data_IF_493589745768
#
_entry.id   IF_493589745768
#
_cell.length_a   1.000
_cell.length_b   1.000
_cell.length_c   1.000
_cell.angle_alpha   90.00
_cell.angle_beta   90.00
_cell.angle_gamma   90.00
#
_symmetry.space_group_name_H-M   'P 1'
#
loop_
_entity.id
_entity.type
_entity.pdbx_description
1 polymer ?
#
# COMPACT_ATOMS: atom_id res chain seq x y z
N UNK A 1 21.93 19.28 -13.90
CA UNK A 1 22.41 17.83 -13.44
C UNK A 1 22.39 17.29 -11.94
N UNK A 2 21.95 16.87 -11.37
CA UNK A 2 22.22 16.52 -10.45
C UNK A 2 23.92 16.04 -9.68
N UNK A 3 24.47 16.66 -7.81
CA UNK A 3 25.40 16.48 -7.94
C UNK A 3 25.56 15.68 -6.37
N UNK A 4 26.26 14.82 -6.05
CA UNK A 4 26.65 14.57 -4.81
C UNK A 4 26.63 15.12 -3.65
N UNK A 5 26.67 16.75 -3.65
CA UNK A 5 27.05 17.51 -2.78
C UNK A 5 25.49 18.73 -2.57
N UNK A 6 24.56 18.24 -3.12
CA UNK A 6 23.47 19.15 -3.47
C UNK A 6 22.74 19.25 -2.23
N UNK A 7 22.61 20.15 -1.80
CA UNK A 7 21.33 20.21 -0.88
C UNK A 7 19.48 20.13 -1.00
N UNK A 8 19.04 19.77 0.13
CA UNK A 8 17.74 19.49 -0.52
C UNK A 8 16.95 20.13 -1.25
N UNK A 9 17.14 21.01 -0.54
CA UNK A 9 16.75 22.88 -1.88
C UNK A 9 16.92 22.18 -3.18
N UNK A 10 18.20 22.40 -3.22
CA UNK A 10 18.50 21.97 -4.90
C UNK A 10 18.30 20.99 -5.69
N UNK A 11 17.98 19.63 -4.84
CA UNK A 11 17.60 18.18 -5.55
C UNK A 11 16.31 18.55 -6.12
N UNK A 12 15.24 19.12 -4.92
CA UNK A 12 14.29 19.68 -5.38
C UNK A 12 13.71 20.19 -6.67
N UNK A 13 14.24 21.71 -6.97
CA UNK A 13 14.77 22.23 -7.43
C UNK A 13 15.36 22.08 -9.37
N UNK A 14 15.98 20.43 -8.92
CA UNK A 14 16.30 19.87 -10.32
C UNK A 14 15.63 19.11 -10.72
N UNK A 15 14.71 18.26 -9.67
CA UNK A 15 13.91 17.39 -9.79
C UNK A 15 12.43 17.92 -10.53
N UNK A 16 12.02 18.71 -10.01
CA UNK A 16 11.06 19.58 -10.50
C UNK A 16 10.99 20.34 -11.98
N UNK A 17 12.21 20.64 -11.92
CA UNK A 17 12.48 21.20 -13.37
C UNK A 17 12.64 19.63 -14.67
N UNK A 18 13.17 18.73 -14.13
CA UNK A 18 13.78 17.81 -14.95
C UNK A 18 11.63 17.04 -14.93
N UNK A 19 11.13 16.80 -13.85
CA UNK A 19 9.49 16.39 -13.92
C UNK A 19 9.10 17.34 -14.77
N UNK A 20 8.97 18.33 -15.27
CA UNK A 20 7.74 19.43 -16.07
C UNK A 20 8.92 18.58 -17.42
N UNK A 21 9.83 18.52 -17.66
CA UNK A 21 10.79 18.05 -19.12
C UNK A 21 10.37 16.62 -19.32
N UNK A 22 9.95 15.51 -18.58
CA UNK A 22 9.75 14.07 -18.76
C UNK A 22 8.63 13.99 -18.73
N UNK A 23 7.51 14.62 -17.53
CA UNK A 23 6.26 14.06 -17.20
C UNK A 23 5.46 13.82 -18.75
N UNK A 24 4.89 14.52 -19.70
CA UNK A 24 4.25 14.13 -20.73
C UNK A 24 4.65 13.04 -21.90
N UNK A 25 6.36 12.89 -21.77
CA UNK A 25 7.00 11.35 -22.30
C UNK A 25 6.47 10.60 -21.89
N UNK A 26 6.53 10.74 -19.92
CA UNK A 26 6.09 8.88 -19.46
C UNK A 26 4.59 8.87 -19.60
N UNK A 27 4.01 9.66 -19.70
CA UNK A 27 1.72 9.64 -19.66
C UNK A 27 2.11 9.55 -21.06
N UNK A 28 2.67 9.35 -21.89
CA UNK A 28 2.48 8.93 -23.33
C UNK A 28 3.13 7.53 -23.58
N UNK A 29 3.86 7.35 -22.90
CA UNK A 29 4.94 6.15 -22.74
C UNK A 29 4.05 4.89 -22.16
N UNK A 30 3.73 5.08 -21.01
CA UNK A 30 2.89 4.61 -20.15
C UNK A 30 1.47 4.07 -21.20
N UNK A 31 0.25 4.94 -21.47
CA UNK A 31 -0.39 5.41 -22.25
C UNK A 31 -0.40 3.98 -23.67
N UNK A 32 0.94 3.71 -24.14
CA UNK A 32 1.38 2.90 -24.96
C UNK A 32 1.71 1.61 -24.33
N UNK A 33 1.98 1.55 -23.56
CA UNK A 33 2.56 0.68 -22.59
C UNK A 33 0.96 -0.09 -22.05
N UNK A 34 0.40 0.59 -21.43
CA UNK A 34 -1.03 -0.13 -21.48
C UNK A 34 -2.09 -0.64 -22.82
N UNK A 35 -1.51 0.21 -24.32
CA UNK A 35 -2.56 0.22 -24.94
C UNK A 35 -1.95 -1.31 -25.82
N UNK A 36 -0.47 -1.50 -25.63
CA UNK A 36 0.07 -2.92 -25.76
C UNK A 36 -0.66 -4.28 -25.37
N UNK A 37 -1.03 -3.80 -24.00
CA UNK A 37 -1.57 -4.90 -22.85
C UNK A 37 -2.54 -5.30 -22.88
N UNK A 38 -3.78 -4.22 -23.62
CA UNK A 38 -5.48 -4.26 -24.04
C UNK A 38 -5.31 -5.63 -24.70
N UNK A 39 -5.64 -6.81 -24.54
CA UNK A 39 -6.67 -7.45 -24.99
C UNK A 39 -7.73 -7.62 -26.21
N UNK A 40 -7.75 -8.21 -27.44
CA UNK A 40 -8.97 -8.18 -28.27
C UNK A 40 -9.73 -8.83 -27.56
N UNK A 41 -11.21 -8.49 -27.44
CA UNK A 41 -12.38 -9.05 -26.61
C UNK A 41 -12.52 -10.73 -26.49
N UNK A 42 -12.59 -11.03 -24.80
CA UNK A 42 -12.05 -12.38 -25.00
C UNK A 42 -11.20 -13.27 -24.91
N UNK A 43 -9.57 -12.47 -25.12
CA UNK A 43 -8.71 -13.03 -24.81
C UNK A 43 -7.64 -12.80 -23.61
N UNK A 44 -7.85 -13.87 -23.13
CA UNK A 44 -6.23 -13.62 -21.64
C UNK A 44 -5.22 -13.75 -22.16
N UNK A 45 -4.47 -12.92 -21.28
CA UNK A 45 -2.78 -13.07 -21.82
C UNK A 45 -2.21 -13.46 -19.77
N UNK A 46 -1.75 -15.05 -19.65
CA UNK A 46 -1.46 -15.22 -18.36
C UNK A 46 0.04 -14.94 -18.63
N UNK A 47 0.01 -13.69 -18.71
CA UNK A 47 2.02 -12.75 -18.68
C UNK A 47 1.30 -12.42 -17.13
N UNK A 48 1.84 -13.21 -16.25
CA UNK A 48 2.28 -12.75 -15.35
C UNK A 48 3.62 -11.52 -15.27
N UNK A 49 3.49 -10.67 -14.42
CA UNK A 49 4.43 -9.29 -14.37
C UNK A 49 5.26 -8.90 -15.97
N UNK A 50 4.73 -8.32 -16.52
CA UNK A 50 5.10 -7.94 -17.88
C UNK A 50 5.89 -6.36 -17.11
N UNK A 51 7.05 -6.58 -17.21
CA UNK A 51 7.70 -5.15 -17.40
C UNK A 51 8.34 -4.89 -18.36
N UNK A 52 8.15 -2.94 -18.12
CA UNK A 52 8.83 -2.57 -19.14
C UNK A 52 9.68 -1.63 -18.79
N UNK A 53 10.97 -1.41 -19.38
CA UNK A 53 12.06 -0.65 -18.84
C UNK A 53 12.14 0.55 -19.76
N UNK A 54 12.09 1.86 -19.56
CA UNK A 54 12.79 2.87 -20.43
C UNK A 54 13.78 4.07 -19.44
N UNK A 55 14.46 4.58 -20.72
CA UNK A 55 15.40 5.90 -20.05
C UNK A 55 14.96 7.01 -20.94
N UNK A 56 14.77 7.95 -19.95
CA UNK A 56 14.36 9.09 -20.45
C UNK A 56 15.70 10.28 -19.77
N UNK A 57 16.08 10.81 -20.95
CA UNK A 57 17.52 11.57 -20.74
C UNK A 57 16.77 13.09 -20.76
N UNK A 58 17.16 14.15 -19.47
CA UNK A 58 16.96 15.32 -19.79
C UNK A 58 17.82 16.40 -20.64
N UNK A 59 17.42 17.42 -21.01
CA UNK A 59 18.41 18.66 -21.36
C UNK A 59 19.43 18.66 -20.13
N UNK A 60 19.56 18.88 -19.22
CA UNK A 60 20.29 18.86 -18.60
C UNK A 60 21.11 17.39 -17.79
N UNK A 61 21.12 16.35 -19.07
CA UNK A 61 21.73 15.55 -19.02
C UNK A 61 21.90 14.70 -17.50
N UNK A 62 20.15 14.33 -17.31
CA UNK A 62 20.16 13.43 -15.93
C UNK A 62 19.30 12.61 -17.05
N UNK A 63 19.56 11.21 -16.26
CA UNK A 63 18.85 10.39 -16.93
C UNK A 63 17.81 9.29 -15.97
N UNK A 64 16.37 9.37 -16.28
CA UNK A 64 15.78 8.82 -15.58
C UNK A 64 15.33 7.37 -16.29
N UNK A 65 15.54 6.41 -15.40
CA UNK A 65 14.97 5.20 -15.39
C UNK A 65 13.33 5.23 -15.02
N UNK A 66 12.42 4.61 -16.29
CA UNK A 66 11.08 4.45 -16.07
C UNK A 66 10.72 3.36 -16.21
N UNK A 67 9.58 2.49 -15.22
CA UNK A 67 9.59 1.48 -14.95
C UNK A 67 7.82 0.86 -15.42
N UNK A 68 7.21 0.63 -16.34
CA UNK A 68 6.14 -0.09 -15.94
C UNK A 68 5.88 -1.47 -15.55
N UNK A 69 4.69 -1.47 -15.23
CA UNK A 69 4.98 -2.94 -14.51
C UNK A 69 3.09 -3.40 -14.57
N UNK A 70 2.81 -4.74 -14.89
CA UNK A 70 1.39 -4.76 -14.60
C UNK A 70 1.50 -5.47 -13.40
N UNK A 71 0.83 -4.55 -12.70
CA UNK A 71 0.30 -5.11 -10.93
C UNK A 71 -0.54 -6.40 -10.80
N UNK A 72 -1.79 -6.20 -11.25
CA UNK A 72 -2.85 -7.47 -11.63
C UNK A 72 -3.70 -7.43 -12.02
N UNK A 73 -5.08 -7.62 -12.73
CA UNK A 73 -6.38 -8.10 -13.47
C UNK A 73 -7.30 -7.53 -12.30
N UNK A 74 -8.49 -6.65 -12.39
CA UNK A 74 -9.56 -6.70 -12.03
C UNK A 74 -10.25 -8.13 -12.11
N UNK A 75 -11.60 -7.94 -11.16
CA UNK A 75 -12.72 -9.01 -11.09
C UNK A 75 -13.32 -8.74 -12.80
N UNK A 76 -13.27 -7.28 -13.39
CA UNK A 76 -13.76 -7.34 -14.12
C UNK A 76 -12.86 -7.08 -15.82
N UNK A 77 -11.73 -8.03 -15.43
CA UNK A 77 -10.91 -7.99 -16.50
C UNK A 77 -10.08 -6.82 -17.03
N UNK A 78 -10.21 -5.50 -16.19
CA UNK A 78 -9.70 -4.59 -16.27
C UNK A 78 -8.23 -4.82 -15.66
N UNK A 79 -7.02 -3.71 -16.35
CA UNK A 79 -5.67 -4.02 -16.48
C UNK A 79 -4.83 -3.17 -15.54
N UNK A 80 -4.75 -3.48 -14.43
CA UNK A 80 -3.96 -2.80 -13.12
C UNK A 80 -2.29 -2.43 -13.64
N UNK A 81 -1.65 -1.33 -13.85
CA UNK A 81 -0.80 -0.86 -14.02
C UNK A 81 0.03 0.42 -13.41
N UNK A 82 1.42 -0.11 -13.15
CA UNK A 82 2.32 0.75 -12.27
C UNK A 82 3.11 1.54 -13.16
N UNK A 83 3.54 2.69 -12.72
CA UNK A 83 4.37 3.58 -13.96
C UNK A 83 5.68 4.04 -12.23
N UNK A 84 6.83 3.75 -12.34
CA UNK A 84 8.02 3.85 -11.49
C UNK A 84 8.99 4.83 -12.32
N UNK A 85 9.47 5.83 -11.84
CA UNK A 85 10.23 6.85 -11.97
C UNK A 85 11.11 7.04 -11.31
N UNK A 86 12.63 6.55 -11.91
CA UNK A 86 13.54 6.95 -10.37
C UNK A 86 14.92 7.30 -11.19
N UNK A 87 15.71 7.86 -10.55
CA UNK A 87 17.26 8.10 -10.81
C UNK A 87 18.22 7.67 -9.20
N UNK A 88 19.34 6.72 -9.62
CA UNK A 88 20.10 6.66 -8.31
C UNK A 88 20.84 8.12 -8.76
N UNK A 89 20.90 8.51 -7.04
CA UNK A 89 21.77 10.10 -6.57
C UNK A 89 22.95 9.25 -6.07
N UNK A 90 24.09 9.39 -6.90
CA UNK A 90 25.57 8.87 -6.17
C UNK A 90 25.75 9.84 -5.21
N UNK A 91 26.02 9.53 -3.85
CA UNK A 91 26.95 10.08 -2.99
C UNK A 91 28.25 9.39 -2.93
N UNK A 92 29.14 10.18 -1.83
CA UNK A 92 30.32 9.96 -2.15
C UNK A 92 30.54 8.39 -1.79
N UNK A 93 30.07 8.00 -0.61
CA UNK A 93 29.98 6.37 -0.11
C UNK A 93 28.80 5.96 -0.34
N UNK A 94 27.77 6.31 -1.18
CA UNK A 94 26.32 5.69 -1.29
C UNK A 94 25.78 6.26 -1.88
N UNK A 95 24.75 5.13 -2.46
CA UNK A 95 23.91 5.53 -3.38
C UNK A 95 22.35 5.70 -2.84
N UNK A 96 21.87 6.69 -3.25
CA UNK A 96 20.35 7.04 -2.78
C UNK A 96 19.10 7.21 -4.10
N UNK A 97 18.46 6.68 -4.10
CA UNK A 97 17.44 6.60 -5.33
C UNK A 97 16.44 7.73 -4.85
N UNK A 98 16.42 8.56 -6.07
CA UNK A 98 14.94 9.57 -5.75
C UNK A 98 14.06 8.89 -7.11
N UNK A 99 12.90 8.89 -6.43
CA UNK A 99 11.60 9.00 -7.22
C UNK A 99 10.31 9.86 -7.26
N UNK A 100 9.69 9.38 -8.65
CA UNK A 100 8.82 10.79 -9.23
C UNK A 100 7.12 9.25 -8.98
N UNK A 101 6.47 9.52 -7.98
CA UNK A 101 5.46 7.92 -8.21
C UNK A 101 4.54 8.78 -8.32
N UNK A 102 4.04 10.10 -8.36
CA UNK A 102 3.03 10.83 -8.66
C UNK A 102 3.04 11.74 -9.78
N UNK A 103 2.52 11.44 -11.00
CA UNK A 103 2.86 11.97 -12.20
C UNK A 103 2.00 13.16 -12.80
N UNK A 104 0.96 13.69 -11.67
CA UNK A 104 -0.26 14.31 -11.45
C UNK A 104 0.27 15.78 -10.77
N UNK A 105 0.84 15.30 -9.45
CA UNK A 105 1.01 16.32 -8.04
C UNK A 105 2.71 16.09 -8.12
N UNK A 106 3.67 16.56 -8.20
CA UNK A 106 4.91 16.76 -8.08
C UNK A 106 5.12 16.41 -6.19
N UNK A 107 5.87 14.77 -6.16
CA UNK A 107 6.73 14.74 -4.86
C UNK A 107 7.79 14.05 -5.43
N UNK A 108 8.90 14.15 -4.31
CA UNK A 108 10.05 13.57 -4.62
C UNK A 108 10.12 12.58 -3.64
N UNK A 109 10.62 11.35 -3.95
CA UNK A 109 10.45 10.57 -2.47
C UNK A 109 12.53 10.11 -3.03
N UNK A 110 12.93 10.37 -1.65
CA UNK A 110 14.14 9.43 -1.63
C UNK A 110 14.33 8.36 -0.26
N UNK A 111 15.05 7.15 -1.25
CA UNK A 111 15.01 6.58 -0.22
C UNK A 111 16.63 6.16 -0.46
N UNK A 112 17.29 6.66 1.45
CA UNK A 112 18.72 6.63 1.46
C UNK A 112 19.22 5.54 1.48
N UNK A 113 20.28 5.30 1.14
CA UNK A 113 21.36 4.08 1.40
C UNK A 113 20.98 3.05 2.66
N UNK A 114 21.09 3.95 3.89
CA UNK A 114 21.03 3.56 4.92
C UNK A 114 19.15 2.43 5.09
N UNK A 115 18.15 3.17 4.95
CA UNK A 115 17.01 3.16 4.42
C UNK A 115 16.92 1.34 3.96
N UNK A 116 17.74 1.85 2.51
CA UNK A 116 17.79 0.33 1.97
C UNK A 116 18.28 -0.65 1.99
N UNK A 117 19.85 -0.47 3.39
CA UNK A 117 20.46 -1.51 4.05
C UNK A 117 19.22 -2.06 5.15
N UNK A 118 18.83 -1.37 5.77
CA UNK A 118 17.92 -1.52 6.97
C UNK A 118 17.00 -2.73 5.99
N UNK A 119 16.40 -2.20 5.06
CA UNK A 119 14.88 -2.85 4.35
C UNK A 119 15.64 -3.99 3.77
N UNK A 120 17.29 -4.33 3.58
CA UNK A 120 17.38 -5.47 3.02
C UNK A 120 17.58 -6.09 4.07
N UNK A 121 18.40 -5.77 4.89
CA UNK A 121 18.71 -7.10 6.11
C UNK A 121 17.76 -7.38 6.92
N UNK A 122 16.26 -6.40 7.46
CA UNK A 122 15.46 -7.05 8.18
C UNK A 122 14.10 -7.20 7.15
N UNK A 123 13.72 -6.94 6.15
CA UNK A 123 12.83 -7.23 5.43
C UNK A 123 13.15 -8.59 4.03
N UNK A 124 13.90 -8.16 3.32
CA UNK A 124 14.35 -9.06 2.19
C UNK A 124 14.75 -10.02 2.41
N UNK A 125 16.26 -10.15 3.05
CA UNK A 125 17.22 -11.17 3.50
C UNK A 125 16.70 -12.16 4.72
N UNK A 126 15.57 -11.70 5.57
CA UNK A 126 15.11 -12.23 6.99
C UNK A 126 14.23 -13.23 6.13
N UNK A 127 12.91 -12.74 5.35
CA UNK A 127 11.78 -13.12 4.89
C UNK A 127 12.64 -14.26 3.48
N UNK A 128 13.74 -14.15 3.28
CA UNK A 128 14.24 -15.15 2.11
C UNK A 128 13.61 -14.66 0.66
N UNK A 129 13.49 -13.21 0.94
CA UNK A 129 12.81 -13.08 -0.52
C UNK A 129 13.45 -12.93 -1.60
N UNK A 130 13.02 -13.54 -2.82
CA UNK A 130 14.12 -13.76 -4.18
C UNK A 130 13.70 -12.88 -4.95
N UNK A 131 14.12 -11.37 -5.58
CA UNK A 131 14.07 -10.29 -6.17
C UNK A 131 14.19 -10.55 -7.68
N UNK A 132 14.25 -11.79 -7.89
CA UNK A 132 14.17 -12.24 -9.32
C UNK A 132 14.94 -10.72 -10.38
N UNK A 133 15.81 -10.27 -9.78
CA UNK A 133 16.61 -8.94 -10.91
C UNK A 133 15.70 -8.15 -10.62
N UNK A 134 14.89 -7.65 -10.00
CA UNK A 134 14.45 -6.63 -9.33
C UNK A 134 15.70 -5.58 -8.07
N UNK A 135 15.37 -4.83 -8.33
CA UNK A 135 16.40 -3.76 -7.23
C UNK A 135 15.57 -3.49 -6.03
N UNK A 136 16.31 -3.17 -4.95
CA UNK A 136 16.04 -3.58 -3.95
C UNK A 136 14.88 -2.30 -3.61
N UNK A 137 15.24 -1.07 -4.08
CA UNK A 137 14.83 0.01 -3.85
C UNK A 137 13.30 0.42 -4.87
N UNK A 138 13.50 -0.52 -6.17
CA UNK A 138 11.85 -0.87 -6.87
C UNK A 138 11.19 -1.39 -6.15
N UNK A 139 11.38 -2.98 -5.98
CA UNK A 139 10.81 -3.91 -5.11
C UNK A 139 9.71 -2.71 -4.38
N UNK A 140 11.03 -2.06 -3.04
CA UNK A 140 10.04 -1.69 -2.24
C UNK A 140 9.14 -0.43 -2.70
N UNK A 141 9.45 0.16 -3.51
CA UNK A 141 8.10 0.79 -4.42
C UNK A 141 6.93 0.22 -5.04
N UNK A 142 7.59 -0.71 -5.41
CA UNK A 142 6.24 -1.33 -6.08
C UNK A 142 5.18 -2.29 -4.74
N UNK A 143 6.08 -2.71 -3.95
CA UNK A 143 5.05 -3.57 -2.80
C UNK A 143 4.90 -2.81 -1.73
N UNK A 144 4.95 -1.09 -1.60
CA UNK A 144 4.29 -0.29 -0.63
C UNK A 144 3.79 0.82 -1.15
N UNK A 145 2.62 0.69 -1.99
CA UNK A 145 2.69 1.75 -2.81
C UNK A 145 1.07 2.02 -2.10
N UNK A 146 0.76 0.98 -1.34
CA UNK A 146 -0.52 1.28 -0.21
C UNK A 146 0.11 2.42 0.94
N UNK A 147 1.48 2.77 1.37
CA UNK A 147 1.86 3.57 2.09
C UNK A 147 0.97 4.87 2.84
N UNK A 148 0.50 4.89 4.13
CA UNK A 148 0.47 6.22 4.56
C UNK A 148 0.74 6.66 5.73
N UNK A 149 0.56 8.08 6.07
CA UNK A 149 1.21 8.44 7.07
C UNK A 149 0.48 7.89 8.60
N UNK A 150 1.04 7.87 9.48
CA UNK A 150 0.64 7.18 10.64
C UNK A 150 0.10 8.69 11.44
N UNK A 151 -0.35 8.12 12.88
CA UNK A 151 -0.42 9.13 13.70
C UNK A 151 -0.28 9.56 15.20
N UNK A 152 1.32 7.58 14.98
CA UNK A 152 2.42 7.68 16.14
C UNK A 152 3.42 9.02 15.69
N UNK A 153 3.68 9.34 17.06
CA UNK A 153 4.23 10.49 17.48
C UNK A 153 5.17 9.84 18.85
N UNK A 154 6.47 9.26 18.68
CA UNK A 154 7.66 9.41 19.53
C UNK A 154 7.48 10.72 20.91
N UNK A 155 7.33 10.00 22.44
CA UNK A 155 7.33 10.60 23.84
C UNK A 155 9.03 11.77 23.55
N UNK A 156 9.93 11.25 22.84
CA UNK A 156 11.07 11.76 23.00
C UNK A 156 11.57 12.62 21.69
N UNK A 157 10.74 12.90 20.97
CA UNK A 157 10.66 13.80 20.16
C UNK A 157 10.47 15.21 20.34
N UNK A 158 11.45 16.32 19.78
CA UNK A 158 11.00 17.44 20.01
C UNK A 158 10.08 18.12 19.21
N UNK A 159 9.28 19.24 19.18
CA UNK A 159 8.49 19.99 18.39
C UNK A 159 8.74 20.07 16.95
N UNK A 160 9.80 19.94 16.81
CA UNK A 160 10.45 20.32 15.50
C UNK A 160 10.69 18.76 14.67
N UNK A 161 11.53 18.04 15.90
CA UNK A 161 11.14 16.91 14.97
C UNK A 161 9.66 15.92 14.34
N UNK A 162 8.41 16.62 15.67
CA UNK A 162 7.46 16.16 15.32
C UNK A 162 6.68 16.61 14.12
N UNK A 163 7.08 18.14 13.49
CA UNK A 163 6.61 18.86 12.27
C UNK A 163 7.51 18.42 11.07
N UNK A 164 8.77 17.89 11.00
CA UNK A 164 9.74 17.28 9.94
C UNK A 164 9.68 15.69 9.67
N UNK A 165 9.03 15.43 10.96
CA UNK A 165 9.33 13.45 10.41
C UNK A 165 7.87 13.08 11.24
N UNK A 166 8.06 11.92 10.45
CA UNK A 166 6.74 10.68 11.04
C UNK A 166 7.00 9.45 10.49
N UNK A 167 6.09 8.84 10.69
CA UNK A 167 6.29 6.97 10.36
C UNK A 167 5.18 7.09 9.13
N UNK A 168 5.88 6.40 8.13
CA UNK A 168 4.98 5.63 7.23
C UNK A 168 4.78 4.11 7.17
N UNK A 169 3.20 3.35 7.01
CA UNK A 169 2.93 2.30 7.51
C UNK A 169 2.48 1.80 5.98
N UNK A 170 3.08 0.23 5.81
CA UNK A 170 3.11 -0.34 4.71
C UNK A 170 2.81 -1.54 5.35
N UNK A 171 2.53 -2.58 4.25
CA UNK A 171 1.95 -4.21 4.41
C UNK A 171 3.98 -4.64 5.15
N UNK A 172 4.56 -3.90 4.83
CA UNK A 172 5.69 -4.86 5.22
C UNK A 172 6.20 -4.14 6.23
N UNK A 173 6.10 -3.21 7.01
CA UNK A 173 6.47 -2.56 8.14
C UNK A 173 6.19 -0.86 8.15
N UNK A 174 6.88 -0.30 8.86
CA UNK A 174 7.07 1.15 9.50
C UNK A 174 8.15 1.80 8.78
N UNK A 175 8.17 2.73 7.80
CA UNK A 175 9.16 3.50 7.38
C UNK A 175 9.25 5.17 8.18
N UNK A 176 10.63 5.40 9.01
CA UNK A 176 10.54 6.74 9.68
C UNK A 176 10.73 7.59 8.06
N UNK A 177 10.07 8.42 8.16
CA UNK A 177 10.49 9.70 7.16
C UNK A 177 10.84 10.61 7.70
N UNK A 178 11.73 11.36 6.96
CA UNK A 178 11.60 13.63 6.90
C UNK A 178 10.99 13.72 5.83
N UNK A 179 10.03 14.97 6.14
CA UNK A 179 9.63 16.12 5.19
C UNK A 179 10.35 17.17 5.33
N UNK A 180 10.52 17.45 3.37
CA UNK A 180 11.08 18.63 3.37
C UNK A 180 10.35 19.51 2.23
N UNK A 181 9.03 20.13 2.91
CA UNK A 181 8.42 20.58 1.45
C UNK A 181 7.74 19.80 0.58
N UNK A 182 8.49 19.49 -0.68
CA UNK A 182 7.67 18.48 -1.56
C UNK A 182 8.80 17.34 -1.33
N UNK A 183 9.98 17.35 -0.82
CA UNK A 183 10.51 15.90 -0.65
C UNK A 183 10.21 15.17 0.38
N UNK A 184 10.38 13.63 0.26
CA UNK A 184 10.18 12.69 1.26
C UNK A 184 11.50 11.67 1.72
N UNK A 185 12.12 11.86 2.58
CA UNK A 185 13.24 11.30 2.92
C UNK A 185 13.18 9.89 3.47
N UNK A 186 12.84 9.09 3.23
CA UNK A 186 12.67 7.66 3.79
C UNK A 186 14.33 7.57 4.79
N UNK A 187 14.30 7.39 6.21
CA UNK A 187 15.57 7.66 7.10
C UNK A 187 15.74 5.99 7.35
N UNK A 188 14.96 5.29 7.43
CA UNK A 188 15.22 4.13 8.13
C UNK A 188 13.86 3.07 8.09
N UNK A 189 14.56 1.54 8.25
CA UNK A 189 13.04 0.80 7.78
C UNK A 189 12.95 -0.33 9.19
N UNK A 190 11.62 -0.14 9.85
CA UNK A 190 11.43 -1.28 10.64
C UNK A 190 10.45 -2.34 10.13
N UNK A 191 10.82 -3.27 10.31
CA UNK A 191 9.74 -4.96 9.25
C UNK A 191 8.81 -5.00 10.84
N UNK A 192 7.98 -5.02 10.11
CA UNK A 192 6.44 -5.67 11.05
C UNK A 192 6.90 -6.53 12.18
N UNK A 193 7.68 -8.00 12.06
CA UNK A 193 7.71 -8.96 12.53
C UNK A 193 8.93 -8.90 13.64
N UNK A 194 9.69 -7.68 13.32
CA UNK A 194 11.05 -7.60 14.03
C UNK A 194 10.98 -6.36 14.83
N UNK A 195 9.75 -5.77 15.16
CA UNK A 195 9.15 -4.56 16.05
C UNK A 195 9.39 -4.96 17.76
N UNK A 196 10.08 -3.93 18.39
CA UNK A 196 9.60 -4.08 19.80
C UNK A 196 8.35 -4.38 20.04
N UNK A 197 7.85 -4.72 21.36
CA UNK A 197 6.30 -5.26 21.82
C UNK A 197 5.90 -3.77 21.86
N UNK A 198 5.92 -2.92 21.91
CA UNK A 198 5.86 -1.61 22.15
C UNK A 198 5.21 -0.69 20.89
N UNK A 199 6.37 -0.95 20.28
CA UNK A 199 5.98 -0.88 18.31
C UNK A 199 5.04 -2.06 17.60
N UNK A 200 5.27 -2.67 17.78
CA UNK A 200 3.85 -3.86 17.38
C UNK A 200 2.66 -3.47 17.93
N UNK A 201 2.55 -3.15 18.92
CA UNK A 201 1.45 -2.50 19.55
C UNK A 201 1.14 -1.18 18.40
N UNK A 202 1.84 -0.49 18.39
CA UNK A 202 1.31 0.92 17.80
C UNK A 202 1.57 0.55 16.16
N UNK A 203 2.35 -0.74 15.63
CA UNK A 203 1.83 -1.18 14.12
C UNK A 203 0.24 -1.26 14.13
N UNK A 204 -0.04 -2.66 15.21
CA UNK A 204 -1.56 -2.99 14.84
C UNK A 204 -2.30 -2.04 15.20
N UNK A 205 -2.48 -0.80 15.95
CA UNK A 205 -3.38 0.19 15.90
C UNK A 205 -3.23 1.18 14.58
N UNK A 206 -2.41 1.41 14.38
CA UNK A 206 -2.21 2.16 12.93
C UNK A 206 -2.81 1.46 12.06
N UNK A 207 -2.70 0.04 11.60
CA UNK A 207 -2.73 -0.61 10.68
C UNK A 207 -4.32 -1.10 10.84
N UNK A 208 -5.22 -0.81 11.96
CA UNK A 208 -6.39 -1.01 12.44
C UNK A 208 -7.06 0.11 11.79
N UNK A 209 -6.48 1.30 12.31
CA UNK A 209 -6.95 2.75 11.83
C UNK A 209 -6.62 3.07 10.76
N UNK A 210 -5.75 2.40 9.23
CA UNK A 210 -5.76 2.25 7.92
C UNK A 210 -6.50 1.80 7.65
N UNK A 211 -6.99 -0.08 7.84
CA UNK A 211 -8.26 -0.50 7.28
C UNK A 211 -9.19 0.42 7.40
N UNK A 212 -9.76 0.81 8.37
CA UNK A 212 -10.92 1.47 8.66
C UNK A 212 -11.52 2.95 8.10
N UNK A 213 -10.43 3.57 7.99
CA UNK A 213 -9.81 4.88 6.91
C UNK A 213 -10.44 4.50 5.80
N UNK A 214 -9.89 3.34 4.85
CA UNK A 214 -9.76 3.45 3.47
C UNK A 214 -10.88 2.61 3.33
N UNK A 215 -11.98 2.45 4.28
CA UNK A 215 -13.39 1.89 4.36
C UNK A 215 -14.53 3.01 3.75
N UNK A 216 -14.09 4.26 4.14
CA UNK A 216 -14.28 6.07 3.38
C UNK A 216 -14.22 6.06 2.35
N UNK A 217 -13.55 5.33 1.65
CA UNK A 217 -12.71 5.78 0.17
C UNK A 217 -13.62 5.31 -0.92
N UNK A 218 -14.91 5.98 -1.31
CA UNK A 218 -15.68 6.04 -2.31
C UNK A 218 -15.94 4.89 -3.73
N UNK A 219 -14.06 4.89 -4.07
CA UNK A 219 -13.51 4.34 -4.95
C UNK A 219 -13.58 2.67 -4.60
N UNK A 220 -13.50 2.29 -3.32
CA UNK A 220 -13.59 1.20 -3.21
C UNK A 220 -14.74 0.61 -3.42
N UNK A 221 -14.76 -0.58 -3.96
CA UNK A 221 -16.24 -1.81 -3.97
C UNK A 221 -16.36 -2.24 -2.98
N UNK A 222 -17.76 -2.50 -2.58
CA UNK A 222 -18.59 -3.07 -1.52
C UNK A 222 -18.34 -4.44 -1.31
N UNK A 223 -17.51 -5.37 -1.86
CA UNK A 223 -17.15 -6.75 -1.78
C UNK A 223 -15.65 -6.32 -1.14
N UNK A 224 -14.59 -5.41 -1.61
CA UNK A 224 -14.10 -4.90 -0.73
C UNK A 224 -14.01 -4.06 1.00
N UNK A 225 -14.93 -3.39 1.16
CA UNK A 225 -15.38 -2.84 2.24
C UNK A 225 -15.92 -4.19 2.92
N UNK A 226 -16.60 -4.64 2.35
CA UNK A 226 -16.92 -5.62 3.73
C UNK A 226 -15.70 -6.48 3.71
N UNK A 227 -14.95 -6.96 3.09
CA UNK A 227 -13.90 -7.86 3.22
C UNK A 227 -12.60 -7.39 3.98
N UNK A 228 -12.52 -5.40 4.43
CA UNK A 228 -12.06 -5.19 5.30
C UNK A 228 -12.72 -5.53 6.84
N UNK A 229 -13.89 -5.07 6.96
CA UNK A 229 -14.47 -5.08 8.11
C UNK A 229 -15.02 -6.58 8.22
N UNK A 230 -14.63 -7.21 7.45
CA UNK A 230 -14.97 -9.25 7.76
C UNK A 230 -13.55 -9.35 8.65
N UNK A 231 -12.55 -9.23 7.65
CA UNK A 231 -11.07 -9.40 8.55
C UNK A 231 -10.82 -8.46 10.43
N UNK A 232 -11.65 -7.92 10.44
CA UNK A 232 -11.78 -7.34 12.01
C UNK A 232 -12.75 -7.95 12.57
N UNK A 233 -13.45 -8.44 12.17
CA UNK A 233 -14.87 -9.50 12.72
C UNK A 233 -14.73 -10.55 13.17
N UNK A 234 -13.75 -11.03 12.19
CA UNK A 234 -12.72 -12.66 13.00
C UNK A 234 -12.72 -12.67 14.74
N UNK A 235 -12.06 -11.24 15.12
CA UNK A 235 -12.17 -11.60 16.39
C UNK A 235 -12.56 -9.75 17.11
N UNK A 236 -13.75 -10.03 17.25
CA UNK A 236 -14.07 -8.59 17.63
C UNK A 236 -13.55 -8.18 18.68
N UNK A 237 -13.80 -8.99 20.07
CA UNK A 237 -12.76 -8.61 21.24
C UNK A 237 -11.63 -7.74 21.16
N UNK A 238 -10.81 -8.72 20.43
CA UNK A 238 -9.38 -8.06 19.89
C UNK A 238 -9.29 -6.74 19.47
N UNK A 239 -10.36 -6.72 18.54
CA UNK A 239 -10.22 -5.57 17.70
C UNK A 239 -10.53 -4.36 18.05
N UNK A 240 -11.83 -4.46 19.20
CA UNK A 240 -11.84 -3.48 20.10
C UNK A 240 -11.21 -3.56 21.47
N UNK A 241 -10.25 -4.19 21.41
CA UNK A 241 -9.26 -3.59 22.36
C UNK A 241 -7.77 -2.93 21.67
N UNK A 242 -8.24 -3.22 20.52
CA UNK A 242 -6.53 -2.53 19.51
C UNK A 242 -7.49 -0.70 19.26
N UNK A 243 -8.36 -0.54 18.94
CA UNK A 243 -8.88 0.62 18.68
C UNK A 243 -9.48 1.16 20.29
N UNK A 244 -9.86 0.85 21.08
CA UNK A 244 -9.53 1.57 22.06
C UNK A 244 -8.16 1.89 22.76
N UNK A 245 -7.34 1.23 22.24
CA UNK A 245 -6.02 1.39 22.97
C UNK A 245 -5.34 2.96 21.55
N UNK A 246 -6.16 2.86 20.09
CA UNK A 246 -5.51 3.40 19.48
C UNK A 246 -6.27 5.13 19.79
N UNK A 247 -8.01 5.02 20.44
CA UNK A 247 -8.55 6.39 20.68
C UNK A 247 -7.31 7.03 21.70
N UNK A 248 -7.09 6.15 22.91
CA UNK A 248 -6.69 6.56 23.97
C UNK A 248 -5.34 7.20 23.79
N UNK A 249 -4.42 6.48 22.62
CA UNK A 249 -3.06 7.15 22.22
C UNK A 249 -3.37 8.62 21.68
N UNK A 250 -4.45 8.81 20.67
CA UNK A 250 -4.51 9.65 19.64
C UNK A 250 -5.09 10.79 20.37
N UNK A 251 -6.38 10.45 21.16
CA UNK A 251 -7.07 11.28 21.71
C UNK A 251 -6.86 11.88 22.93
N UNK A 252 -5.86 10.83 24.23
CA UNK A 252 -5.68 11.32 24.76
C UNK A 252 -6.60 11.94 25.78
N UNK A 253 -6.37 13.06 26.52
CA UNK A 253 -7.55 14.16 27.00
C UNK A 253 -8.49 14.66 26.33
N UNK A 254 -8.01 14.82 24.89
CA UNK A 254 -9.04 15.92 24.34
C UNK A 254 -10.74 15.53 23.90
N UNK A 255 -10.70 14.25 23.85
CA UNK A 255 -12.58 13.83 24.26
C UNK A 255 -12.85 13.15 25.70
N UNK A 256 -13.83 13.43 25.93
CA UNK A 256 -14.57 13.31 27.47
C UNK A 256 -14.48 11.74 26.80
N UNK A 257 -14.93 10.95 28.46
CA UNK A 257 -14.76 9.76 28.36
C UNK A 257 -16.21 9.53 27.83
N UNK A 258 -17.50 10.14 27.95
CA UNK A 258 -18.39 10.24 27.05
C UNK A 258 -18.29 9.85 25.27
N UNK A 259 -17.52 10.79 24.84
CA UNK A 259 -17.27 10.96 23.78
C UNK A 259 -16.50 9.47 23.16
N UNK A 260 -15.55 9.37 23.90
CA UNK A 260 -14.87 7.76 23.27
C UNK A 260 -15.61 7.04 23.53
N UNK A 261 -16.69 6.86 24.73
CA UNK A 261 -17.84 5.22 24.62
C UNK A 261 -18.70 5.34 23.79
N UNK A 262 -19.54 6.89 23.38
CA UNK A 262 -20.10 6.97 22.09
C UNK A 262 -19.97 6.71 20.63
N UNK A 263 -18.32 6.55 20.66
CA UNK A 263 -17.15 6.59 19.81
C UNK A 263 -17.08 4.75 19.06
N UNK A 264 -16.90 4.39 20.36
CA UNK A 264 -17.02 2.35 21.12
C UNK A 264 -18.13 2.13 20.35
N UNK A 265 -19.19 2.80 21.31
CA UNK A 265 -20.44 2.22 20.76
C UNK A 265 -21.02 1.97 19.83
N UNK A 266 -20.57 2.99 18.29
CA UNK A 266 -21.25 3.18 16.71
C UNK A 266 -20.41 2.32 16.12
N UNK A 267 -19.26 1.97 16.78
CA UNK A 267 -17.74 0.94 16.33
C UNK A 267 -18.68 -0.72 16.52
N UNK A 268 -19.34 -0.89 18.09
CA UNK A 268 -19.88 -1.75 18.00
C UNK A 268 -21.00 -2.32 17.04
N UNK A 269 -21.91 -1.27 16.80
CA UNK A 269 -23.14 -1.27 16.28
C UNK A 269 -22.60 -1.81 14.52
N UNK A 270 -21.66 -1.47 13.83
CA UNK A 270 -20.90 -1.74 12.68
C UNK A 270 -20.46 -2.86 12.54
N UNK A 271 -19.97 -3.56 13.86
CA UNK A 271 -19.26 -4.74 13.85
C UNK A 271 -20.59 -6.03 13.90
N UNK A 272 -21.61 -5.67 14.87
CA UNK A 272 -22.96 -6.80 14.68
C UNK A 272 -23.19 -6.59 13.48
N UNK A 273 -23.65 -5.61 13.02
CA UNK A 273 -24.22 -5.21 11.26
C UNK A 273 -23.39 -6.17 10.54
N UNK A 274 -22.26 -5.72 10.90
CA UNK A 274 -20.93 -7.26 9.43
C UNK A 274 -21.14 -8.33 9.96
N UNK A 275 -21.19 -8.89 10.84
CA UNK A 275 -21.60 -9.81 11.30
C UNK A 275 -22.96 -10.75 11.26
N UNK A 276 -23.72 -9.91 11.20
CA UNK A 276 -25.44 -10.12 10.42
C UNK A 276 -25.46 -10.48 9.06
N UNK A 277 -24.82 -9.49 8.26
CA UNK A 277 -25.15 -9.31 6.76
C UNK A 277 -23.73 -10.76 6.66
N UNK A 278 -22.73 -11.27 7.03
CA UNK A 278 -21.85 -12.35 6.64
C UNK A 278 -23.46 -14.01 7.38
N UNK A 279 -24.25 -13.42 8.63
CA UNK A 279 -24.51 -14.72 8.79
C UNK A 279 -25.87 -15.21 7.78
N UNK A 280 -26.59 -14.06 7.37
CA UNK A 280 -27.52 -13.59 6.24
C UNK A 280 -27.11 -14.21 4.50
N UNK A 281 -25.69 -14.04 4.14
CA UNK A 281 -24.73 -14.35 3.36
C UNK A 281 -24.60 -15.69 3.09
N UNK A 282 -24.39 -16.51 4.39
CA UNK A 282 -24.11 -18.04 4.67
C UNK A 282 -25.36 -18.70 4.49
N UNK A 283 -26.65 -18.04 5.00
CA UNK A 283 -27.76 -18.79 4.77
C UNK A 283 -28.20 -18.86 3.48
N UNK A 284 -28.60 -17.47 3.07
CA UNK A 284 -28.45 -17.85 1.23
C UNK A 284 -27.78 -18.68 0.13
N UNK A 285 -26.52 -18.64 0.96
CA UNK A 285 -25.39 -19.80 -0.08
C UNK A 285 -25.61 -20.94 0.16
N UNK A 286 -26.10 -21.38 1.49
CA UNK A 286 -26.57 -22.33 2.12
C UNK A 286 -28.03 -22.97 1.33
N UNK A 287 -29.15 -22.18 1.39
CA UNK A 287 -30.25 -22.73 0.53
C UNK A 287 -30.02 -22.39 -1.10
N UNK A 288 -28.88 -21.75 -1.57
CA UNK A 288 -28.36 -21.64 -3.19
C UNK A 288 -27.99 -23.14 -3.14
N UNK A 289 -27.04 -23.43 -2.26
CA UNK A 289 -26.57 -24.72 -2.89
C UNK A 289 -27.55 -25.86 -2.47
N UNK A 290 -28.76 -25.91 -1.60
CA UNK A 290 -29.79 -26.72 -1.43
C UNK A 290 -31.23 -26.95 -2.70
N UNK A 291 -30.57 -25.50 -3.55
CA UNK A 291 -31.58 -25.90 -4.57
C UNK A 291 -30.85 -25.94 -5.77
N UNK A 292 -29.50 -25.82 -5.58
CA UNK A 292 -28.75 -26.44 -6.84
C UNK A 292 -27.94 -27.59 -6.64
N UNK A 293 -28.30 -28.49 -5.50
CA UNK A 293 -28.58 -29.97 -5.47
C UNK A 293 -30.00 -30.40 -6.32
N UNK A 294 -29.46 -30.72 -7.74
CA UNK A 294 -30.48 -31.56 -8.42
C UNK A 294 -30.52 -33.01 -7.82
N UNK A 295 -32.18 -32.95 -7.25
CA UNK A 295 -32.37 -34.25 -6.35
C UNK A 295 -32.09 -35.52 -6.64
N UNK A 296 -30.53 -35.71 -6.10
CA UNK A 296 -29.55 -36.60 -6.28
C UNK A 296 -30.29 -37.99 -6.39
N UNK A 297 -31.46 -38.12 -5.54
CA UNK A 297 -32.38 -38.58 -5.33
C UNK A 297 -33.08 -39.08 -6.68
N UNK A 298 -33.66 -38.29 -7.28
CA UNK A 298 -34.92 -37.75 -8.26
C UNK A 298 -33.94 -39.06 -9.58
N UNK A 299 -32.42 -37.97 -9.91
CA UNK A 299 -31.34 -39.17 -10.71
C UNK A 299 -30.95 -40.03 -10.57
N UNK A 300 -30.65 -40.89 -8.83
CA UNK A 300 -30.80 -42.05 -9.00
C UNK A 300 -31.86 -43.39 -8.98
N UNK A 301 -33.00 -42.56 -8.99
CA UNK A 301 -34.22 -43.37 -8.98
C UNK A 301 -34.54 -43.44 -10.25
N UNK A 302 -34.59 -42.43 -11.31
CA UNK A 302 -34.39 -42.18 -12.51
C UNK A 302 -33.28 -43.69 -13.55
N UNK A 303 -32.16 -43.56 -12.59
CA UNK A 303 -31.50 -44.58 -13.35
C UNK A 303 -31.45 -45.70 -12.42
N UNK A 304 -31.89 -46.22 -11.41
CA UNK A 304 -32.77 -47.15 -11.13
C UNK A 304 -33.76 -47.89 -11.90
N UNK A 305 -34.67 -47.01 -12.79
CA UNK A 305 -35.86 -47.35 -13.25
C UNK A 305 -35.71 -47.87 -14.82
N UNK A 306 -34.17 -47.75 -15.37
CA UNK A 306 -33.78 -48.16 -16.74
C UNK A 306 -33.09 -49.30 -16.58
N UNK A 307 -33.50 -49.73 -15.47
CA UNK A 307 -32.86 -51.49 -15.89
C UNK A 307 -33.59 -52.84 -15.73
#
# INVERSE_FOLDING_TARGET
>A
MFTSHMTEDELQAVAYRDFLEIRMKVKIAFEQFINRLRLRRGEKRVLHSLIEEKNVLTKSKNTWHVVFINTSYTAADEFIAGCIVYIPLYRDNAVDYLFINNMEDFVLERLSAHFLTRYKERYLEYNGINLRGIHPAIYYMIYNQDKTLTYYLPEKWTEKEMEEKGFMISKQGLSLVRFDKKLITYITFLDQENLSRYKAMVYEEEALWKDLANTENPELSFELKQALYMKHCRNPEKTKAILRRYLLRICGTNLTEEQREDLLARFDDVIEETLDIEQLLKQEKAETRRLQMPDIKLYLDQMKKGK
#
